data_IF_728208614743
#
_entry.id   IF_728208614743
#
_cell.length_a   1.000
_cell.length_b   1.000
_cell.length_c   1.000
_cell.angle_alpha   90.00
_cell.angle_beta   90.00
_cell.angle_gamma   90.00
#
_symmetry.space_group_name_H-M   'P 1'
#
loop_
_entity.id
_entity.type
_entity.pdbx_description
1 polymer ?
#
# COMPACT_ATOMS: atom_id res chain seq x y z
N UNK A 1 16.25 -10.58 59.13
CA UNK A 1 17.42 -9.20 59.70
C UNK A 1 17.66 -8.07 58.59
N UNK A 2 17.60 -6.94 58.74
CA UNK A 2 17.49 -5.50 57.94
C UNK A 2 16.80 -5.66 56.57
N UNK A 3 15.61 -4.98 56.44
CA UNK A 3 16.15 -3.66 55.88
C UNK A 3 16.56 -3.36 54.62
N UNK A 4 16.27 -2.61 53.47
CA UNK A 4 15.61 -1.91 53.43
C UNK A 4 15.08 -1.07 51.97
N UNK A 5 14.13 -0.22 51.47
CA UNK A 5 13.89 0.29 50.33
C UNK A 5 14.72 1.01 49.37
N UNK A 6 14.35 0.83 47.95
CA UNK A 6 14.26 2.06 47.52
C UNK A 6 14.00 1.18 45.88
N UNK A 7 12.77 2.74 45.39
CA UNK A 7 12.09 2.64 43.79
C UNK A 7 13.42 2.47 42.73
N UNK A 8 13.23 2.09 41.33
CA UNK A 8 12.34 3.26 40.42
C UNK A 8 11.94 1.91 39.07
N UNK A 9 10.38 2.27 38.77
CA UNK A 9 10.25 2.11 37.88
C UNK A 9 9.70 3.58 36.87
N UNK A 10 10.94 2.44 35.86
CA UNK A 10 11.25 3.67 34.18
C UNK A 10 10.04 3.83 33.66
N UNK A 11 9.14 4.66 33.53
CA UNK A 11 8.11 4.70 32.46
C UNK A 11 8.99 5.79 31.36
N UNK A 12 9.01 5.03 30.64
CA UNK A 12 9.31 6.01 29.28
C UNK A 12 7.80 7.40 29.13
N UNK A 13 8.22 8.57 28.92
CA UNK A 13 7.18 9.62 28.48
C UNK A 13 7.25 9.49 27.09
N UNK A 14 6.00 9.21 26.46
CA UNK A 14 5.96 9.51 25.18
C UNK A 14 5.26 11.10 25.27
N UNK A 15 6.36 12.09 24.79
CA UNK A 15 6.71 13.49 24.95
C UNK A 15 5.55 13.52 23.65
N UNK A 16 4.42 13.88 24.22
CA UNK A 16 3.35 14.51 23.91
C UNK A 16 3.19 16.10 23.07
N UNK A 17 3.47 16.40 22.21
CA UNK A 17 3.95 17.97 21.59
C UNK A 17 2.95 18.58 22.18
N UNK A 18 2.95 20.15 23.10
CA UNK A 18 1.57 20.41 23.66
C UNK A 18 0.86 21.38 22.28
N UNK A 19 -0.62 20.53 22.02
CA UNK A 19 -1.31 21.11 21.12
C UNK A 19 -0.88 22.73 21.47
N UNK A 20 -0.66 24.05 20.84
CA UNK A 20 -0.70 25.24 21.00
C UNK A 20 -2.00 25.93 21.00
N UNK A 21 -2.12 25.74 22.40
CA UNK A 21 -2.98 26.48 23.26
C UNK A 21 -3.30 28.07 22.57
N UNK A 22 -4.06 28.37 21.68
CA UNK A 22 -4.50 30.00 21.13
C UNK A 22 -3.79 31.12 21.68
N UNK A 23 -2.95 31.63 21.21
CA UNK A 23 -2.57 32.55 21.82
C UNK A 23 -3.55 32.98 21.41
N UNK A 24 -4.91 33.66 22.72
CA UNK A 24 -5.51 34.72 22.59
C UNK A 24 -4.17 36.01 22.53
N UNK A 25 -4.39 36.91 21.64
CA UNK A 25 -4.11 38.32 21.95
C UNK A 25 -4.30 38.78 22.75
N UNK A 26 -3.92 39.53 23.98
CA UNK A 26 -4.35 40.11 25.01
C UNK A 26 -4.16 41.27 24.43
N UNK A 27 -5.06 42.05 24.30
CA UNK A 27 -5.25 43.53 23.59
C UNK A 27 -4.27 43.89 24.32
N UNK A 28 -2.93 44.78 24.63
CA UNK A 28 -2.52 45.28 25.66
C UNK A 28 -3.35 46.63 25.48
N UNK A 29 -3.82 47.21 26.58
CA UNK A 29 -4.27 48.67 26.17
C UNK A 29 -3.11 49.21 26.49
N UNK A 30 -2.49 49.84 25.29
CA UNK A 30 -1.81 50.82 24.76
C UNK A 30 -1.92 52.42 25.28
N UNK A 31 -1.15 52.65 26.16
CA UNK A 31 -1.14 53.95 26.73
C UNK A 31 -1.14 55.18 25.89
N UNK A 32 -2.19 56.12 26.06
CA UNK A 32 -1.93 57.45 24.91
C UNK A 32 -0.61 58.06 24.80
N UNK A 33 0.19 58.19 25.60
CA UNK A 33 1.46 58.84 25.39
C UNK A 33 2.47 58.10 24.65
N UNK A 34 2.48 56.37 25.17
CA UNK A 34 3.39 55.48 23.94
C UNK A 34 2.95 55.81 22.53
N UNK A 35 1.55 55.64 22.85
CA UNK A 35 1.42 55.79 21.00
C UNK A 35 1.45 56.94 20.55
N UNK A 36 1.15 57.99 21.35
CA UNK A 36 1.74 59.21 20.80
C UNK A 36 2.89 59.48 20.33
N UNK A 37 3.98 59.35 21.40
CA UNK A 37 5.06 58.97 21.00
C UNK A 37 5.68 58.31 19.51
N UNK A 38 5.11 56.81 19.75
CA UNK A 38 5.20 56.13 18.39
C UNK A 38 4.93 56.55 17.29
N UNK A 39 3.62 57.06 17.10
CA UNK A 39 3.30 57.69 15.84
C UNK A 39 3.92 59.03 15.51
N UNK A 40 4.51 60.10 16.49
CA UNK A 40 5.44 60.87 16.18
C UNK A 40 7.10 60.06 15.34
N UNK A 41 7.81 59.07 16.00
CA UNK A 41 8.12 58.19 15.49
C UNK A 41 8.40 57.73 14.18
N UNK A 42 6.86 57.19 13.78
CA UNK A 42 6.73 57.11 12.19
C UNK A 42 5.90 57.45 11.43
N UNK A 43 6.01 59.12 11.82
CA UNK A 43 5.36 59.74 10.87
C UNK A 43 5.57 60.06 9.49
N UNK A 44 6.48 59.78 9.48
CA UNK A 44 7.75 59.65 7.63
C UNK A 44 7.35 58.19 7.23
N UNK A 45 6.45 57.55 7.54
CA UNK A 45 6.41 56.41 6.94
C UNK A 45 5.59 56.45 6.05
N UNK A 46 5.94 55.74 4.68
CA UNK A 46 5.31 55.91 3.14
C UNK A 46 4.41 54.48 3.55
N UNK A 47 2.98 54.04 2.88
CA UNK A 47 2.29 53.56 3.09
C UNK A 47 3.11 52.59 1.55
N UNK A 48 3.00 51.42 1.85
CA UNK A 48 3.65 50.33 0.09
C UNK A 48 2.56 50.47 -0.73
N UNK A 49 3.05 50.64 -2.19
CA UNK A 49 1.67 50.70 -2.99
C UNK A 49 1.31 49.16 -2.63
N UNK A 50 -0.50 49.41 -2.99
CA UNK A 50 -1.20 48.33 -3.09
C UNK A 50 -1.00 47.48 -4.54
N UNK A 51 -0.27 46.51 -4.37
CA UNK A 51 0.39 45.57 -5.25
C UNK A 51 -1.08 44.86 -5.64
N UNK A 52 -1.62 44.76 -5.31
CA UNK A 52 -2.67 43.49 -5.65
C UNK A 52 -2.70 42.37 -5.64
N UNK A 53 -1.52 41.73 -5.64
CA UNK A 53 -1.01 40.35 -5.74
C UNK A 53 -1.57 39.15 -4.75
N UNK A 54 -2.73 38.68 -4.81
CA UNK A 54 -3.25 37.38 -4.33
C UNK A 54 -2.10 36.34 -4.70
N UNK A 55 -1.40 36.05 -4.01
CA UNK A 55 -0.33 34.84 -4.38
C UNK A 55 -1.40 33.27 -4.06
N UNK A 56 -1.82 33.19 -5.16
CA UNK A 56 -2.51 31.60 -5.37
C UNK A 56 -1.34 30.74 -5.43
N UNK A 57 -1.22 29.89 -4.35
CA UNK A 57 -1.23 28.82 -4.21
C UNK A 57 -1.37 27.62 -5.10
N UNK A 58 -0.88 27.22 -6.03
CA UNK A 58 -1.28 25.63 -6.83
C UNK A 58 -1.84 24.81 -6.09
N UNK A 59 -2.56 23.79 -6.00
CA UNK A 59 -3.14 22.67 -5.67
C UNK A 59 -2.05 22.00 -5.02
N UNK A 60 -1.59 21.66 -3.25
CA UNK A 60 -0.68 20.35 -3.39
C UNK A 60 -0.54 18.81 -4.24
N UNK A 61 0.71 18.58 -4.64
CA UNK A 61 0.59 17.66 -5.76
C UNK A 61 -0.06 16.26 -4.66
N UNK A 62 -0.65 15.28 -5.04
CA UNK A 62 -1.47 14.21 -4.02
C UNK A 62 0.07 13.57 -3.23
N UNK A 63 -0.51 13.05 -1.82
CA UNK A 63 0.68 12.56 -1.30
C UNK A 63 1.15 11.38 -1.96
N UNK A 64 2.45 10.66 -1.79
CA UNK A 64 2.75 9.79 -2.94
C UNK A 64 3.13 8.70 -1.33
N UNK A 65 2.45 7.37 -1.20
CA UNK A 65 2.90 6.23 -0.31
C UNK A 65 3.97 5.47 -0.52
N UNK A 66 5.73 6.34 0.13
CA UNK A 66 6.70 5.95 -0.05
C UNK A 66 7.77 4.39 0.29
N UNK A 67 6.13 4.44 1.79
CA UNK A 67 6.26 3.18 1.99
C UNK A 67 6.07 2.41 1.74
N UNK A 68 4.66 2.59 0.93
CA UNK A 68 4.45 1.61 0.75
C UNK A 68 5.34 0.36 -1.00
N UNK A 69 5.41 1.80 -1.58
CA UNK A 69 6.45 1.65 -2.79
C UNK A 69 8.07 1.02 -2.58
N UNK A 70 8.61 1.33 -0.95
CA UNK A 70 9.60 0.51 -0.26
C UNK A 70 9.40 -0.58 0.03
N UNK A 71 8.40 -1.02 0.82
CA UNK A 71 7.56 -2.31 1.04
C UNK A 71 8.01 -2.87 -0.26
N UNK A 72 6.98 -2.85 -1.22
CA UNK A 72 7.22 -3.68 -2.23
C UNK A 72 8.56 -4.20 -3.18
N UNK A 73 9.29 -2.96 -3.31
CA UNK A 73 10.66 -3.34 -3.71
C UNK A 73 11.24 -4.44 -2.88
N UNK A 74 11.71 -4.10 -1.42
CA UNK A 74 11.84 -4.64 -0.67
C UNK A 74 11.49 -6.64 -0.20
N UNK A 75 10.17 -6.42 -0.70
CA UNK A 75 9.66 -7.79 -1.11
C UNK A 75 9.80 -8.71 -2.19
N UNK A 76 10.11 -7.87 -3.34
CA UNK A 76 10.71 -8.19 -4.28
C UNK A 76 12.33 -8.91 -4.51
N UNK A 77 12.90 -7.57 -3.76
CA UNK A 77 14.19 -7.83 -3.62
C UNK A 77 14.86 -9.31 -2.71
N UNK A 78 14.34 -9.26 -1.56
CA UNK A 78 14.39 -10.85 -1.06
C UNK A 78 13.66 -11.85 -1.63
N UNK A 79 12.22 -11.49 -2.36
CA UNK A 79 12.10 -12.89 -3.34
C UNK A 79 13.33 -13.46 -4.11
N UNK A 80 14.07 -12.39 -4.69
CA UNK A 80 14.91 -13.10 -5.65
C UNK A 80 16.52 -13.42 -4.98
N UNK A 81 16.82 -12.83 -3.76
CA UNK A 81 17.90 -13.45 -3.47
C UNK A 81 17.89 -13.98 -1.86
N UNK A 82 16.99 -14.09 -1.40
CA UNK A 82 16.53 -15.00 -0.02
C UNK A 82 17.10 -16.35 0.01
N UNK A 83 17.45 -16.84 1.38
CA UNK A 83 18.47 -17.93 1.73
C UNK A 83 16.66 -19.00 2.16
N UNK A 84 17.13 -20.06 1.35
CA UNK A 84 16.10 -21.36 1.46
C UNK A 84 16.01 -22.25 2.56
N UNK A 85 15.07 -21.83 3.69
CA UNK A 85 15.36 -22.36 4.48
C UNK A 85 14.28 -23.73 4.34
N UNK A 86 14.16 -25.03 5.53
CA UNK A 86 14.16 -26.34 5.32
C UNK A 86 12.36 -26.43 4.91
N UNK A 87 11.85 -25.78 5.92
CA UNK A 87 10.29 -25.29 6.17
C UNK A 87 10.18 -24.31 5.12
N UNK A 88 10.21 -23.80 4.13
CA UNK A 88 10.30 -23.24 2.58
C UNK A 88 9.76 -23.92 1.84
N UNK A 89 10.63 -25.53 1.92
CA UNK A 89 10.65 -26.37 0.82
C UNK A 89 9.27 -27.24 0.89
N UNK A 90 8.91 -27.64 2.47
CA UNK A 90 8.01 -28.23 2.85
C UNK A 90 6.53 -27.05 2.13
N UNK A 91 6.08 -25.86 2.84
CA UNK A 91 5.42 -25.09 2.52
C UNK A 91 5.08 -25.06 0.93
N UNK A 92 3.59 -25.90 0.54
CA UNK A 92 3.45 -25.60 -0.55
C UNK A 92 2.49 -26.92 -1.20
N UNK A 93 2.74 -27.77 -0.38
CA UNK A 93 1.99 -29.48 -0.51
C UNK A 93 1.39 -29.74 -2.00
N UNK A 94 0.12 -29.65 -1.71
CA UNK A 94 -1.01 -30.05 -3.04
C UNK A 94 -1.64 -28.36 -3.45
N UNK A 95 -1.34 -27.63 -3.03
CA UNK A 95 -1.51 -25.91 -3.14
C UNK A 95 -1.34 -25.64 -4.60
N UNK A 96 -2.28 -25.09 -5.69
CA UNK A 96 -2.08 -24.84 -6.71
C UNK A 96 -0.99 -23.06 -6.35
N UNK A 97 0.23 -23.29 -7.64
CA UNK A 97 0.84 -22.27 -7.89
C UNK A 97 1.40 -22.17 -8.97
N UNK A 98 2.21 -21.03 -9.47
CA UNK A 98 2.34 -21.22 -10.21
C UNK A 98 3.57 -19.95 -10.24
N UNK A 99 5.11 -20.41 -10.56
CA UNK A 99 6.28 -19.73 -10.97
C UNK A 99 6.91 -20.09 -12.45
N UNK A 100 6.73 -18.25 -13.21
CA UNK A 100 7.68 -18.31 -14.19
C UNK A 100 9.21 -18.70 -14.20
N UNK A 101 9.41 -19.28 -15.04
CA UNK A 101 10.96 -20.19 -15.15
C UNK A 101 11.85 -18.98 -15.21
N UNK A 102 13.13 -18.88 -14.08
CA UNK A 102 14.07 -17.96 -14.40
C UNK A 102 13.85 -17.42 -12.57
N UNK A 103 12.51 -17.41 -12.14
CA UNK A 103 12.23 -16.85 -10.88
C UNK A 103 12.64 -17.57 -9.90
N UNK A 104 13.45 -17.19 -8.69
CA UNK A 104 13.85 -17.66 -7.50
C UNK A 104 12.13 -18.31 -6.96
N UNK A 105 12.60 -19.38 -5.89
CA UNK A 105 11.22 -19.87 -5.39
C UNK A 105 10.87 -19.07 -4.06
N UNK A 106 11.37 -18.11 -3.67
CA UNK A 106 11.28 -16.77 -2.60
C UNK A 106 10.24 -16.13 -2.83
N UNK A 107 10.00 -15.73 -4.45
CA UNK A 107 9.09 -15.32 -4.97
C UNK A 107 7.66 -15.92 -4.25
N UNK A 108 6.96 -17.32 -4.65
CA UNK A 108 6.55 -17.69 -3.81
C UNK A 108 6.11 -18.00 -2.53
N UNK A 109 6.96 -18.23 -1.84
CA UNK A 109 7.51 -17.94 -0.33
C UNK A 109 6.31 -16.87 0.06
N UNK A 110 6.79 -15.90 -0.39
CA UNK A 110 7.10 -14.02 -0.42
C UNK A 110 5.54 -14.27 -0.96
N UNK A 111 5.07 -14.58 -1.17
CA UNK A 111 3.20 -14.78 -1.91
C UNK A 111 2.07 -15.01 -0.87
N UNK A 112 3.13 -16.78 -0.27
CA UNK A 112 2.55 -17.29 0.44
C UNK A 112 2.32 -16.84 1.83
N UNK A 113 3.37 -15.84 1.97
CA UNK A 113 3.21 -15.59 3.58
C UNK A 113 2.68 -14.15 3.49
N UNK A 114 2.21 -13.29 2.35
CA UNK A 114 1.71 -12.11 2.32
C UNK A 114 2.53 -11.26 2.76
N UNK A 115 3.82 -11.16 2.07
CA UNK A 115 4.83 -10.08 2.19
C UNK A 115 4.23 -8.92 1.15
N UNK A 116 3.61 -9.66 0.06
CA UNK A 116 2.59 -8.67 -1.21
C UNK A 116 1.50 -8.26 -0.61
N UNK A 117 1.35 -6.72 -0.66
CA UNK A 117 0.05 -6.32 -0.27
C UNK A 117 -0.56 -6.45 -1.42
N UNK A 118 -1.87 -6.65 -1.40
CA UNK A 118 -2.91 -7.04 -2.28
C UNK A 118 -3.39 -5.17 -2.37
N UNK A 119 -3.38 -4.98 -4.17
CA UNK A 119 -3.25 -3.64 -4.04
C UNK A 119 -4.92 -3.26 -5.20
N UNK A 120 -5.43 -4.36 -5.68
CA UNK A 120 -6.70 -4.64 -6.36
C UNK A 120 -7.14 -6.12 -6.65
N UNK A 121 -8.23 -6.08 -7.05
CA UNK A 121 -9.29 -7.84 -6.77
C UNK A 121 -10.02 -7.60 -7.82
N UNK A 122 -10.31 -8.90 -8.28
CA UNK A 122 -11.61 -9.12 -8.76
C UNK A 122 -12.16 -10.54 -8.84
N UNK A 123 -13.49 -10.25 -8.93
CA UNK A 123 -14.36 -11.77 -8.64
C UNK A 123 -14.88 -12.42 -9.69
N UNK A 124 -14.89 -13.13 -9.88
CA UNK A 124 -15.62 -14.12 -11.32
C UNK A 124 -16.16 -14.81 -10.95
N UNK A 125 -16.76 -15.40 -9.65
CA UNK A 125 -17.59 -16.29 -9.36
C UNK A 125 -19.12 -16.26 -9.93
N UNK A 126 -19.50 -17.06 -10.21
CA UNK A 126 -20.64 -17.28 -10.78
C UNK A 126 -21.07 -16.48 -12.55
N UNK A 127 -19.58 -16.79 -12.83
CA UNK A 127 -19.55 -16.07 -14.03
C UNK A 127 -19.66 -16.96 -15.10
N UNK A 128 -19.57 -16.98 -16.40
CA UNK A 128 -19.31 -18.32 -17.13
C UNK A 128 -18.27 -17.92 -17.70
N UNK A 129 -17.54 -19.43 -18.43
CA UNK A 129 -16.25 -19.19 -19.01
C UNK A 129 -16.13 -17.91 -20.12
N UNK A 130 -16.44 -17.76 -20.79
CA UNK A 130 -16.22 -16.52 -21.69
C UNK A 130 -16.52 -15.04 -20.91
N UNK A 131 -17.35 -14.83 -20.31
CA UNK A 131 -17.25 -13.73 -19.59
C UNK A 131 -15.90 -12.99 -18.37
N UNK A 132 -16.02 -14.84 -17.63
CA UNK A 132 -14.65 -15.02 -16.81
C UNK A 132 -13.47 -14.49 -17.23
N UNK A 133 -13.50 -15.10 -18.91
CA UNK A 133 -12.14 -14.53 -19.41
C UNK A 133 -11.95 -13.40 -19.97
N UNK A 134 -12.89 -12.69 -20.34
CA UNK A 134 -12.84 -11.31 -20.57
C UNK A 134 -12.37 -10.34 -20.07
N UNK A 135 -13.16 -10.40 -18.33
CA UNK A 135 -13.05 -9.74 -17.25
C UNK A 135 -11.78 -9.80 -16.82
N UNK A 136 -11.04 -11.02 -16.83
CA UNK A 136 -9.78 -11.36 -15.99
C UNK A 136 -8.83 -10.75 -17.01
N UNK A 137 -8.63 -10.55 -18.65
CA UNK A 137 -7.73 -9.98 -19.10
C UNK A 137 -7.89 -8.45 -18.91
N UNK A 138 -8.85 -7.87 -19.09
CA UNK A 138 -9.14 -6.59 -18.66
C UNK A 138 -8.81 -6.33 -17.55
N UNK A 139 -9.04 -6.98 -16.55
CA UNK A 139 -8.60 -6.60 -15.42
C UNK A 139 -7.21 -6.79 -15.58
N UNK A 140 -6.37 -7.66 -15.50
CA UNK A 140 -4.64 -7.91 -15.43
C UNK A 140 -4.05 -7.09 -16.83
N UNK A 141 -4.71 -6.16 -17.97
CA UNK A 141 -4.55 -5.08 -18.19
C UNK A 141 -4.39 -4.05 -17.85
N UNK A 142 -5.67 -4.07 -17.27
CA UNK A 142 -5.76 -2.52 -16.16
C UNK A 142 -4.55 -2.40 -14.80
N UNK A 143 -4.80 -3.35 -14.35
CA UNK A 143 -3.79 -3.57 -12.82
C UNK A 143 -2.15 -3.27 -13.52
N UNK A 144 -2.02 -3.77 -14.76
CA UNK A 144 -0.81 -3.31 -15.06
C UNK A 144 -0.34 -1.94 -15.57
N UNK A 145 -1.08 -1.53 -16.34
CA UNK A 145 -1.33 -0.09 -16.66
C UNK A 145 -1.22 0.79 -15.59
N UNK A 146 -2.30 0.66 -14.41
CA UNK A 146 -1.98 1.53 -13.15
C UNK A 146 -0.81 0.79 -12.25
N UNK A 147 0.25 0.16 -12.45
CA UNK A 147 1.37 -0.42 -12.18
C UNK A 147 0.97 -1.46 -10.50
N UNK A 148 0.00 -2.01 -10.58
CA UNK A 148 -0.15 -2.33 -9.79
C UNK A 148 0.82 -4.01 -9.52
N UNK A 149 1.51 -4.38 -8.23
CA UNK A 149 2.07 -5.55 -8.67
C UNK A 149 1.70 -6.99 -7.79
N UNK A 150 0.37 -6.73 -7.05
CA UNK A 150 -0.31 -8.29 -6.53
C UNK A 150 -1.40 -7.68 -6.63
N UNK A 151 -2.46 -8.25 -7.06
CA UNK A 151 -4.07 -8.90 -7.38
C UNK A 151 -4.43 -10.42 -6.42
N UNK A 152 -5.46 -10.03 -6.06
CA UNK A 152 -6.14 -10.80 -5.98
C UNK A 152 -7.68 -11.54 -6.78
N UNK A 153 -7.54 -12.67 -7.36
CA UNK A 153 -8.44 -13.60 -8.53
C UNK A 153 -9.58 -14.05 -6.95
N UNK A 154 -11.04 -13.90 -7.19
CA UNK A 154 -11.68 -14.93 -6.53
C UNK A 154 -12.49 -15.42 -8.08
N UNK A 155 -12.46 -16.79 -7.35
CA UNK A 155 -13.03 -17.61 -8.54
C UNK A 155 -13.95 -18.61 -8.35
N UNK A 156 -14.03 -18.24 -6.63
CA UNK A 156 -15.45 -19.21 -5.71
C UNK A 156 -14.52 -20.55 -5.30
N UNK A 157 -15.51 -21.20 -4.69
CA UNK A 157 -14.72 -22.49 -4.01
C UNK A 157 -15.81 -23.96 -4.75
N UNK A 158 -16.80 -23.12 -5.74
CA UNK A 158 -17.53 -24.31 -6.33
C UNK A 158 -18.59 -25.54 -5.87
N UNK A 159 -19.08 -24.69 -4.66
CA UNK A 159 -19.83 -25.35 -3.71
C UNK A 159 -21.07 -25.50 -4.72
N UNK A 160 -21.52 -24.70 -5.24
CA UNK A 160 -23.30 -24.99 -5.84
C UNK A 160 -23.08 -25.11 -7.20
N UNK A 161 -21.98 -25.93 -7.81
CA UNK A 161 -22.21 -26.85 -9.25
C UNK A 161 -22.70 -28.36 -8.26
N UNK A 162 -23.62 -28.95 -9.38
CA UNK A 162 -24.09 -30.48 -9.41
C UNK A 162 -23.30 -31.29 -9.19
N UNK A 163 -22.07 -31.24 -9.83
CA UNK A 163 -20.53 -32.14 -9.32
C UNK A 163 -19.14 -31.66 -8.69
N UNK A 164 -20.01 -30.32 -8.27
CA UNK A 164 -18.72 -29.71 -6.73
C UNK A 164 -17.34 -29.61 -7.83
N UNK A 165 -17.60 -29.51 -8.90
CA UNK A 165 -16.31 -29.01 -9.43
C UNK A 165 -16.57 -27.25 -9.94
N UNK A 166 -15.57 -26.21 -9.59
CA UNK A 166 -15.51 -24.91 -10.05
C UNK A 166 -14.77 -24.63 -11.45
N UNK A 167 -15.81 -24.98 -12.19
CA UNK A 167 -14.93 -24.69 -13.89
C UNK A 167 -14.21 -23.79 -13.88
N UNK A 168 -14.27 -22.32 -13.14
CA UNK A 168 -13.50 -21.60 -13.18
C UNK A 168 -12.48 -21.74 -12.95
N UNK A 169 -12.17 -22.39 -11.51
CA UNK A 169 -10.95 -23.37 -10.41
C UNK A 169 -10.07 -23.28 -11.55
N UNK A 170 -9.83 -24.66 -12.33
CA UNK A 170 -9.17 -24.99 -13.61
C UNK A 170 -8.63 -23.57 -14.13
N UNK A 171 -10.07 -23.14 -14.87
CA UNK A 171 -9.63 -22.21 -16.35
C UNK A 171 -8.68 -21.22 -16.07
N UNK A 172 -9.10 -20.46 -14.98
CA UNK A 172 -8.45 -19.28 -14.31
C UNK A 172 -6.75 -19.45 -14.32
N UNK A 173 -6.69 -20.81 -13.16
CA UNK A 173 -5.18 -20.73 -13.12
C UNK A 173 -4.33 -21.22 -14.73
N UNK A 174 -4.97 -22.08 -15.16
CA UNK A 174 -4.73 -22.11 -16.86
C UNK A 174 -4.37 -20.86 -17.91
N UNK A 175 -5.20 -19.90 -17.96
CA UNK A 175 -4.75 -18.43 -18.18
C UNK A 175 -4.02 -17.41 -17.47
N UNK A 176 -3.99 -17.68 -16.34
CA UNK A 176 -2.95 -17.10 -15.42
C UNK A 176 -1.40 -17.06 -15.83
N UNK A 177 -1.59 -18.60 -15.83
CA UNK A 177 -0.12 -19.31 -16.73
C UNK A 177 0.25 -18.81 -17.98
N UNK A 178 -0.36 -18.67 -18.90
CA UNK A 178 -0.71 -18.35 -20.30
C UNK A 178 -0.19 -16.66 -20.28
N UNK A 179 -0.32 -15.61 -19.09
CA UNK A 179 -0.10 -14.44 -19.44
C UNK A 179 1.39 -14.01 -19.08
N UNK A 180 2.00 -13.23 -20.19
CA UNK A 180 3.49 -12.87 -19.93
C UNK A 180 3.78 -11.74 -18.75
N UNK A 181 2.45 -11.34 -18.69
CA UNK A 181 2.63 -10.34 -17.43
C UNK A 181 2.24 -10.95 -15.63
N UNK A 182 2.11 -11.96 -15.74
CA UNK A 182 2.03 -12.93 -14.67
C UNK A 182 2.94 -13.40 -14.33
N UNK A 183 3.79 -12.97 -13.32
CA UNK A 183 5.19 -13.70 -12.52
C UNK A 183 4.96 -15.12 -11.98
N UNK A 184 3.82 -14.78 -10.45
CA UNK A 184 3.65 -16.29 -9.96
C UNK A 184 2.39 -15.89 -9.46
N UNK A 185 1.63 -17.22 -9.32
CA UNK A 185 0.49 -17.22 -8.18
C UNK A 185 0.55 -17.93 -6.88
N UNK A 186 -0.43 -18.16 -6.41
CA UNK A 186 -0.25 -19.09 -5.41
C UNK A 186 -1.68 -19.30 -5.03
N UNK A 187 -2.44 -20.52 -4.13
CA UNK A 187 -3.71 -19.97 -3.42
C UNK A 187 -3.94 -18.91 -2.11
N UNK A 188 -4.53 -18.36 -2.23
CA UNK A 188 -5.16 -17.37 -1.62
C UNK A 188 -5.10 -17.91 0.13
N UNK A 189 -4.45 -16.76 0.73
CA UNK A 189 -4.68 -17.13 2.71
C UNK A 189 -5.81 -17.36 3.04
N UNK A 190 -6.33 -17.97 4.50
CA UNK A 190 -7.57 -18.27 4.08
C UNK A 190 -8.46 -17.11 4.56
N UNK A 191 -8.08 -16.10 4.93
CA UNK A 191 -8.82 -14.95 5.46
C UNK A 191 -8.70 -13.85 3.99
N UNK A 192 -8.02 -14.34 2.98
CA UNK A 192 -8.37 -13.35 2.18
C UNK A 192 -8.65 -14.55 0.78
N UNK A 193 -9.61 -15.50 1.18
CA UNK A 193 -10.54 -16.22 0.40
C UNK A 193 -9.97 -18.25 0.43
N UNK A 194 -8.79 -18.10 0.64
CA UNK A 194 -8.38 -19.65 0.77
C UNK A 194 -8.60 -20.11 -0.90
N UNK A 195 -9.04 -21.37 -0.68
CA UNK A 195 -8.81 -22.17 -2.17
C UNK A 195 -9.98 -21.50 -3.39
N UNK A 196 -11.05 -20.79 -2.46
CA UNK A 196 -11.87 -19.95 -3.51
C UNK A 196 -11.12 -18.75 -4.54
N UNK A 197 -10.03 -18.15 -3.88
CA UNK A 197 -8.96 -16.82 -4.40
C UNK A 197 -7.70 -17.70 -4.75
N UNK A 198 -6.80 -17.17 -5.76
CA UNK A 198 -5.94 -16.52 -5.55
C UNK A 198 -4.80 -15.70 -5.71
N UNK A 199 -4.05 -15.28 -4.73
CA UNK A 199 -2.94 -14.34 -4.78
C UNK A 199 -1.87 -14.17 -6.41
N UNK A 200 -1.82 -13.24 -7.09
CA UNK A 200 -1.08 -13.11 -7.98
C UNK A 200 -0.42 -11.95 -8.08
N UNK A 201 0.95 -11.92 -8.35
CA UNK A 201 2.46 -11.50 -9.05
C UNK A 201 2.58 -11.52 -10.08
N UNK A 202 1.71 -9.80 -10.67
CA UNK A 202 2.27 -9.37 -11.70
C UNK A 202 3.83 -8.49 -12.02
N UNK A 203 4.30 -8.85 -13.12
CA UNK A 203 5.11 -7.45 -13.77
C UNK A 203 5.29 -6.55 -13.03
N UNK A 204 6.69 -6.01 -13.27
CA UNK A 204 6.78 -4.32 -13.29
C UNK A 204 6.45 -3.72 -14.35
N UNK A 205 5.31 -3.01 -13.79
CA UNK A 205 5.06 -1.78 -15.34
C UNK A 205 6.23 -1.37 -15.74
N UNK A 206 6.51 -1.72 -17.44
CA UNK A 206 7.87 -0.95 -17.79
C UNK A 206 7.68 0.93 -17.27
N UNK A 207 8.38 1.54 -16.65
CA UNK A 207 8.43 3.19 -16.81
C UNK A 207 8.42 3.27 -18.08
N UNK A 208 7.77 4.23 -18.90
CA UNK A 208 8.05 4.78 -20.32
C UNK A 208 8.89 5.98 -19.67
N UNK A 209 10.46 5.75 -19.80
CA UNK A 209 10.92 7.02 -19.90
C UNK A 209 10.52 7.80 -20.60
N UNK A 210 10.05 9.31 -20.07
CA UNK A 210 9.41 10.31 -20.85
C UNK A 210 10.94 10.92 -21.30
N UNK A 211 10.92 11.14 -22.91
CA UNK A 211 11.62 11.57 -23.48
C UNK A 211 12.09 12.77 -23.36
#
# INVERSE_FOLDING_TARGET
MYLGRHRLHGRARRRALPRSAGLRSQRAVIDPDDLAAFRAAVADARPLPDSGRIQRHGPLPPPRPLQHLADERAALHESLHGAIGLQDRLEGGDEPHYLRTGLASSVLRDLRRGRWVIQDEIDLHGLNRDEARQLLAAFLAEALQQGRRCVRVVHGKGLRSPQKTSILRQLVRGWLAQRDEVLAYCQARPHDGGEGALMVLLRAAKKQRAA
#
